data_IF_351291550189
#
_entry.id   IF_351291550189
#
_cell.length_a   1.000
_cell.length_b   1.000
_cell.length_c   1.000
_cell.angle_alpha   90.00
_cell.angle_beta   90.00
_cell.angle_gamma   90.00
#
_symmetry.space_group_name_H-M   'P 1'
#
loop_
_entity.id
_entity.type
_entity.pdbx_description
1 polymer ?
#
# COMPACT_ATOMS: atom_id res chain seq x y z
N UNK A 1 -16.52 -7.88 4.07
CA UNK A 1 -14.81 -7.17 4.29
C UNK A 1 -15.00 -5.48 3.91
N UNK A 2 -14.59 -4.96 4.51
CA UNK A 2 -13.87 -5.10 6.38
C UNK A 2 -14.27 -3.75 7.10
N UNK A 3 -14.96 -4.38 8.37
CA UNK A 3 -14.53 -2.83 9.16
C UNK A 3 -13.50 -2.99 10.03
N UNK A 4 -11.86 -2.70 9.09
CA UNK A 4 -11.14 -2.80 9.54
C UNK A 4 -10.16 -2.04 9.91
N UNK A 5 -8.99 -1.60 10.66
CA UNK A 5 -8.77 -0.32 11.57
C UNK A 5 -7.35 -0.80 10.87
N UNK A 6 -6.26 0.61 10.66
CA UNK A 6 -5.21 0.31 10.87
C UNK A 6 -4.26 -0.70 9.69
N UNK A 7 -4.98 -0.41 8.51
CA UNK A 7 -4.86 -1.34 7.81
C UNK A 7 -3.93 -0.84 6.24
N UNK A 8 -2.88 -1.14 5.85
CA UNK A 8 -2.67 -0.68 4.73
C UNK A 8 -2.56 -1.74 3.62
N UNK A 9 -3.43 -1.60 1.86
CA UNK A 9 -3.47 -2.48 1.01
C UNK A 9 -2.94 -2.40 -0.04
N UNK A 10 -1.67 -2.41 0.01
CA UNK A 10 -0.96 -1.66 -1.57
C UNK A 10 -0.75 -3.31 -3.14
N UNK A 11 -1.40 -2.71 -3.77
CA UNK A 11 -1.57 -3.66 -5.06
C UNK A 11 -0.67 -3.08 -6.29
N UNK A 12 0.20 -3.61 -7.02
CA UNK A 12 0.46 -3.53 -8.23
C UNK A 12 -0.45 -3.64 -9.37
N UNK A 13 -0.37 -2.32 -10.54
CA UNK A 13 -1.27 -2.27 -11.23
C UNK A 13 -1.25 -3.34 -12.79
N UNK A 14 0.02 -4.18 -12.66
CA UNK A 14 0.33 -5.11 -12.95
C UNK A 14 0.20 -6.54 -12.47
N UNK A 15 0.02 -6.50 -11.32
CA UNK A 15 -0.39 -7.85 -10.74
C UNK A 15 -1.83 -8.03 -11.04
N UNK A 16 -2.28 -9.80 -11.48
CA UNK A 16 -3.32 -10.09 -11.61
C UNK A 16 -4.21 -10.34 -10.66
N UNK A 17 -3.37 -10.31 -9.22
CA UNK A 17 -3.95 -10.26 -8.06
C UNK A 17 -4.51 -9.34 -7.48
N UNK A 18 -4.34 -8.23 -8.19
CA UNK A 18 -5.04 -6.55 -7.60
C UNK A 18 -6.29 -6.83 -8.04
N UNK A 19 -7.06 -7.34 -8.85
CA UNK A 19 -8.59 -7.26 -9.42
C UNK A 19 -9.23 -8.29 -8.07
N UNK A 20 -8.19 -9.04 -6.98
CA UNK A 20 -9.44 -9.42 -5.78
C UNK A 20 -9.20 -8.61 -4.88
N UNK A 21 -8.69 -7.79 -4.41
CA UNK A 21 -8.11 -6.55 -3.56
C UNK A 21 -9.99 -6.09 -3.41
N UNK A 22 -9.41 -4.77 -2.75
CA UNK A 22 -10.41 -3.12 -2.88
C UNK A 22 -9.39 -2.49 -2.88
N UNK A 23 -10.31 -1.13 -4.10
CA UNK A 23 -10.31 0.02 -3.53
C UNK A 23 -10.88 0.77 -2.75
N UNK A 24 -11.94 0.34 -2.36
CA UNK A 24 -12.86 1.01 -1.60
C UNK A 24 -12.50 1.61 -0.03
N UNK A 25 -12.41 2.54 0.47
CA UNK A 25 -11.98 2.99 2.02
C UNK A 25 -13.25 3.07 2.54
N UNK A 26 -13.27 2.09 3.48
CA UNK A 26 -14.41 2.49 4.25
C UNK A 26 -14.27 2.52 5.64
N UNK A 27 -12.98 3.01 6.36
CA UNK A 27 -12.47 3.61 7.49
C UNK A 27 -11.97 4.45 7.65
N UNK A 28 -11.78 5.34 8.33
CA UNK A 28 -10.53 6.44 8.21
C UNK A 28 -9.04 6.01 8.13
N UNK A 29 -8.41 5.07 8.55
CA UNK A 29 -7.43 4.17 8.52
C UNK A 29 -7.02 2.92 7.95
N UNK A 30 -8.11 2.48 6.82
CA UNK A 30 -7.51 1.60 6.27
C UNK A 30 -7.31 2.37 4.66
N UNK A 31 -6.19 2.33 3.96
CA UNK A 31 -5.43 2.63 2.69
C UNK A 31 -5.01 1.86 1.98
N UNK A 32 -6.16 1.50 1.04
CA UNK A 32 -6.08 0.93 0.12
C UNK A 32 -5.20 1.69 -0.98
N UNK A 33 -4.27 1.59 -2.04
CA UNK A 33 -2.82 1.67 -2.80
C UNK A 33 -2.87 1.28 -4.37
N UNK A 34 -3.03 1.75 -5.45
CA UNK A 34 -2.97 0.73 -6.54
C UNK A 34 -1.45 1.38 -7.14
N UNK A 35 -0.75 0.54 -7.45
CA UNK A 35 0.73 1.35 -7.38
C UNK A 35 1.04 1.10 -9.03
N UNK A 36 0.93 2.02 -9.93
CA UNK A 36 0.97 2.47 -11.11
C UNK A 36 2.36 1.29 -11.98
N UNK A 37 2.12 0.61 -12.31
CA UNK A 37 3.73 -0.17 -13.39
C UNK A 37 4.46 -0.93 -12.45
N UNK A 38 3.82 -1.44 -11.86
CA UNK A 38 4.07 -2.49 -10.50
C UNK A 38 3.29 -3.58 -10.53
N UNK A 39 4.32 -5.18 -10.21
CA UNK A 39 3.68 -6.20 -9.68
C UNK A 39 3.69 -7.01 -8.42
N UNK A 40 3.47 -7.73 -8.79
CA UNK A 40 2.76 -8.01 -7.27
C UNK A 40 3.86 -8.20 -6.16
N UNK A 41 3.45 -7.41 -5.34
CA UNK A 41 3.99 -7.21 -3.60
C UNK A 41 5.38 -6.34 -3.71
N UNK A 42 5.51 -5.15 -4.82
CA UNK A 42 6.37 -4.81 -5.37
C UNK A 42 7.49 -3.38 -4.22
N UNK A 43 6.06 -3.46 -3.70
CA UNK A 43 6.48 -2.32 -2.54
C UNK A 43 7.16 -2.94 -1.80
N UNK A 44 7.39 -4.51 -1.57
CA UNK A 44 8.12 -5.08 -0.35
C UNK A 44 9.60 -5.12 -0.69
N UNK A 45 10.26 -4.94 -1.62
CA UNK A 45 11.37 -5.02 -2.33
C UNK A 45 12.13 -3.95 -1.98
N UNK A 46 13.79 -4.19 -2.06
CA UNK A 46 14.41 -3.35 -1.69
C UNK A 46 14.28 -2.08 -2.87
N UNK A 47 14.41 -1.20 -2.83
CA UNK A 47 15.05 -0.23 -3.95
C UNK A 47 16.13 -0.21 -5.01
N UNK A 48 15.68 -0.28 -6.23
CA UNK A 48 17.32 -0.72 -7.15
C UNK A 48 16.93 0.36 -8.34
N UNK A 49 17.88 0.53 -9.27
CA UNK A 49 17.80 1.60 -10.03
C UNK A 49 17.16 1.23 -11.05
N UNK A 50 16.21 1.98 -12.01
CA UNK A 50 14.99 1.70 -12.43
C UNK A 50 13.79 1.46 -11.89
N UNK A 51 13.71 1.49 -10.78
CA UNK A 51 12.07 0.79 -10.61
C UNK A 51 11.01 1.77 -10.86
N UNK A 52 9.79 1.31 -10.86
CA UNK A 52 8.85 1.99 -10.96
C UNK A 52 8.86 3.24 -10.11
N UNK A 53 8.85 4.54 -11.05
CA UNK A 53 8.56 5.91 -10.50
C UNK A 53 7.38 6.16 -9.46
N UNK A 54 6.38 5.62 -9.54
CA UNK A 54 5.23 5.20 -7.82
C UNK A 54 5.81 4.61 -7.24
N UNK A 55 6.44 3.95 -6.49
CA UNK A 55 7.50 2.94 -6.05
C UNK A 55 7.84 3.84 -4.52
N UNK A 56 8.64 4.94 -4.74
CA UNK A 56 9.48 5.65 -3.87
C UNK A 56 8.15 6.33 -3.08
N UNK A 57 7.82 7.31 -3.67
CA UNK A 57 5.92 7.37 -2.96
C UNK A 57 5.37 6.98 -2.11
N UNK A 58 5.03 5.83 -2.94
CA UNK A 58 3.98 4.50 -1.54
C UNK A 58 4.82 4.52 -0.93
N UNK A 59 6.31 3.42 -0.75
CA UNK A 59 6.69 3.00 0.14
C UNK A 59 7.26 4.39 1.55
N UNK A 60 7.02 5.88 1.12
CA UNK A 60 6.72 6.96 1.57
C UNK A 60 5.83 7.01 2.56
N UNK A 61 5.09 6.64 1.71
CA UNK A 61 2.76 6.68 2.23
C UNK A 61 2.67 5.42 2.90
N UNK A 62 3.41 4.15 2.89
CA UNK A 62 3.44 3.20 3.54
C UNK A 62 3.79 3.34 5.05
N UNK A 63 5.24 4.03 5.05
CA UNK A 63 6.16 4.41 6.21
C UNK A 63 5.09 5.09 7.07
N UNK A 64 4.54 6.53 6.53
CA UNK A 64 4.06 7.10 7.11
C UNK A 64 2.54 6.30 8.17
N UNK A 65 1.87 5.39 7.43
CA UNK A 65 0.67 5.10 7.99
C UNK A 65 1.15 4.13 8.82
N UNK A 66 1.70 3.36 8.90
CA UNK A 66 2.70 2.59 9.66
C UNK A 66 3.30 3.31 11.21
N UNK A 67 3.74 4.43 11.22
CA UNK A 67 4.67 5.30 12.18
C UNK A 67 2.92 5.83 12.31
N UNK A 68 1.95 6.39 12.07
CA UNK A 68 0.86 6.78 12.51
C UNK A 68 0.30 6.20 13.60
N UNK A 69 0.01 4.56 13.33
CA UNK A 69 -0.55 3.64 13.96
C UNK A 69 0.56 2.88 14.93
N UNK A 70 1.50 3.03 15.53
CA UNK A 70 2.80 3.27 16.12
C UNK A 70 2.32 3.91 17.29
N UNK A 71 2.08 5.43 16.83
CA UNK A 71 1.93 6.69 16.97
C UNK A 71 0.74 6.44 18.28
N UNK A 72 -0.13 5.67 18.22
CA UNK A 72 -1.76 5.80 18.62
C UNK A 72 -1.72 4.75 19.27
N UNK A 73 -0.75 4.23 20.15
CA UNK A 73 -0.73 3.11 20.97
C UNK A 73 0.24 3.37 22.25
N UNK A 74 0.53 4.73 22.09
CA UNK A 74 1.15 5.38 23.21
C UNK A 74 0.59 6.33 24.20
#
# INVERSE_FOLDING_TARGET
>A
MLFADNVVLPNGSLDPWHALGTYVNNTATAYPILINATAHCSDMYPAYDGEPVALVGVRQQIRGHVRDFISTFK
#
